data_IF_054864027310
#
_entry.id   IF_054864027310
#
_cell.length_a   1.000
_cell.length_b   1.000
_cell.length_c   1.000
_cell.angle_alpha   90.00
_cell.angle_beta   90.00
_cell.angle_gamma   90.00
#
_symmetry.space_group_name_H-M   'P 1'
#
loop_
_entity.id
_entity.type
_entity.pdbx_description
1 polymer ?
#
# COMPACT_ATOMS: atom_id res chain seq x y z
N UNK A 1 9.48 -8.81 19.39
CA UNK A 1 10.84 -8.66 18.94
C UNK A 1 11.73 -10.10 19.35
N UNK A 2 12.08 -9.95 20.89
CA UNK A 2 12.36 -11.06 21.33
C UNK A 2 11.98 -12.83 21.18
N UNK A 3 10.75 -12.58 21.34
CA UNK A 3 9.81 -13.56 21.08
C UNK A 3 9.36 -13.76 19.46
N UNK A 4 9.36 -13.14 18.53
CA UNK A 4 9.42 -13.30 17.54
C UNK A 4 10.53 -14.36 17.38
N UNK A 5 11.73 -13.47 17.34
CA UNK A 5 13.14 -13.92 17.17
C UNK A 5 13.34 -16.01 17.57
N UNK A 6 12.80 -15.84 18.84
CA UNK A 6 12.16 -17.59 19.37
C UNK A 6 11.51 -18.32 19.14
N UNK A 7 10.32 -17.67 18.14
CA UNK A 7 9.39 -18.42 17.46
C UNK A 7 10.01 -18.56 16.46
N UNK A 8 10.96 -17.80 15.42
CA UNK A 8 11.78 -17.79 13.89
C UNK A 8 12.45 -19.07 14.28
N UNK A 9 13.51 -19.27 15.39
CA UNK A 9 14.44 -20.53 15.82
C UNK A 9 13.68 -21.77 15.96
N UNK A 10 12.56 -21.62 17.03
CA UNK A 10 12.02 -23.00 16.85
C UNK A 10 11.03 -23.46 15.73
N UNK A 11 11.00 -22.46 14.57
CA UNK A 11 10.27 -22.69 13.56
C UNK A 11 11.44 -22.87 12.90
N UNK A 12 12.60 -23.04 13.04
CA UNK A 12 13.97 -23.38 12.20
C UNK A 12 14.11 -22.09 10.88
N UNK A 13 13.57 -20.87 10.91
CA UNK A 13 13.39 -20.09 9.53
C UNK A 13 14.30 -19.36 10.28
N UNK A 14 15.28 -19.26 11.62
CA UNK A 14 16.38 -18.39 11.76
C UNK A 14 17.23 -19.57 12.80
N UNK A 15 18.65 -19.24 12.58
CA UNK A 15 19.53 -19.35 13.48
C UNK A 15 20.09 -18.71 14.64
N UNK A 16 20.45 -18.88 15.93
CA UNK A 16 21.05 -18.30 17.14
C UNK A 16 22.02 -16.92 16.42
N UNK A 17 22.78 -17.49 15.64
CA UNK A 17 23.52 -16.78 15.42
C UNK A 17 22.99 -15.49 14.43
N UNK A 18 22.06 -15.57 14.09
CA UNK A 18 21.07 -14.76 12.89
C UNK A 18 20.27 -13.97 13.93
N UNK A 19 20.34 -13.86 14.96
CA UNK A 19 19.72 -13.01 16.50
C UNK A 19 20.06 -11.70 15.76
N UNK A 20 18.94 -10.76 16.02
CA UNK A 20 19.52 -9.18 16.18
C UNK A 20 21.01 -9.13 17.23
N UNK A 21 21.64 -7.94 16.67
CA UNK A 21 22.31 -7.61 17.89
C UNK A 21 21.81 -6.56 18.86
N UNK A 22 22.39 -6.36 19.86
CA UNK A 22 21.84 -5.58 20.88
C UNK A 22 21.58 -4.51 20.47
N UNK A 23 22.53 -3.89 19.56
CA UNK A 23 22.22 -2.65 19.22
C UNK A 23 21.76 -2.32 17.97
N UNK A 24 21.35 -3.62 17.52
CA UNK A 24 20.24 -3.40 16.09
C UNK A 24 18.66 -3.70 17.33
N UNK A 25 18.56 -4.59 17.92
CA UNK A 25 17.41 -4.46 18.81
C UNK A 25 16.89 -3.00 19.51
N UNK A 26 17.82 -2.19 20.28
CA UNK A 26 17.43 -1.24 20.81
C UNK A 26 17.18 0.11 19.16
N UNK A 27 18.28 -0.12 18.56
CA UNK A 27 17.77 1.09 17.26
C UNK A 27 16.46 0.79 16.72
N UNK A 28 16.07 -0.46 16.79
CA UNK A 28 14.49 -0.73 16.71
C UNK A 28 13.63 -0.73 17.73
N UNK A 29 13.70 -0.86 18.72
CA UNK A 29 13.10 -0.50 20.00
C UNK A 29 12.81 1.53 19.86
N UNK A 30 13.77 2.04 20.11
CA UNK A 30 14.04 3.69 19.97
C UNK A 30 13.44 4.25 18.68
N UNK A 31 13.30 3.39 17.56
CA UNK A 31 12.75 3.22 16.30
C UNK A 31 13.51 4.03 15.86
N UNK A 32 15.03 4.25 15.63
CA UNK A 32 16.05 4.84 14.77
C UNK A 32 16.19 4.03 13.07
N UNK A 33 16.04 2.69 13.56
CA UNK A 33 16.02 1.64 12.35
C UNK A 33 15.06 2.38 11.17
N UNK A 34 13.43 2.42 12.29
CA UNK A 34 12.58 2.94 11.24
C UNK A 34 12.48 4.35 10.24
N UNK A 35 13.70 4.98 10.80
CA UNK A 35 13.70 6.18 10.06
C UNK A 35 14.72 6.27 8.82
N UNK A 36 15.65 4.86 9.35
CA UNK A 36 16.51 4.66 8.36
C UNK A 36 15.92 3.63 7.00
N UNK A 37 15.00 3.39 7.38
CA UNK A 37 14.28 2.14 6.49
C UNK A 37 13.17 3.34 5.79
N UNK A 38 13.03 3.96 6.27
CA UNK A 38 11.49 4.43 5.69
C UNK A 38 12.44 5.93 4.73
N UNK A 39 13.57 6.14 5.02
CA UNK A 39 14.58 7.29 4.04
C UNK A 39 15.21 6.49 2.53
N UNK A 40 15.60 4.84 2.82
CA UNK A 40 15.47 4.32 1.84
C UNK A 40 14.54 3.19 0.96
N UNK A 41 13.11 2.94 1.71
CA UNK A 41 12.08 2.58 0.95
C UNK A 41 11.02 3.31 0.73
N UNK A 42 10.77 3.76 -0.79
CA UNK A 42 9.78 4.98 -0.89
C UNK A 42 8.71 4.10 -0.95
N UNK A 43 8.49 2.81 -1.04
CA UNK A 43 7.08 2.42 -1.23
C UNK A 43 6.52 2.13 0.39
N UNK A 44 7.11 2.13 1.70
CA UNK A 44 6.78 1.57 2.95
C UNK A 44 7.33 3.06 3.33
N UNK A 45 7.15 3.87 3.32
CA UNK A 45 7.64 5.26 3.90
C UNK A 45 6.22 5.98 4.64
N UNK A 46 4.72 5.72 3.17
CA UNK A 46 3.32 6.36 4.41
C UNK A 46 3.55 5.65 5.26
N UNK A 47 3.29 4.23 5.29
CA UNK A 47 3.00 3.34 6.60
C UNK A 47 3.62 3.42 7.72
N UNK A 48 4.89 3.25 7.29
CA UNK A 48 6.04 3.56 8.56
C UNK A 48 5.98 4.99 9.20
N UNK A 49 6.20 5.97 8.18
CA UNK A 49 5.79 7.37 8.92
C UNK A 49 4.85 7.62 10.15
N UNK A 50 3.11 7.23 9.56
CA UNK A 50 2.34 7.49 10.30
C UNK A 50 2.45 6.06 11.30
N UNK A 51 3.05 4.61 11.66
CA UNK A 51 2.99 3.68 12.60
C UNK A 51 3.73 4.12 13.60
N UNK A 52 5.34 4.65 13.20
CA UNK A 52 6.60 4.16 13.79
C UNK A 52 7.32 5.53 14.22
N UNK A 53 7.21 6.65 13.35
CA UNK A 53 8.03 7.87 13.33
C UNK A 53 6.67 8.63 13.90
N UNK A 54 5.53 9.11 13.52
CA UNK A 54 4.37 10.54 14.08
C UNK A 54 4.90 10.03 15.32
N UNK A 55 4.21 9.17 15.90
CA UNK A 55 3.87 8.78 17.42
C UNK A 55 5.46 9.07 17.90
N UNK A 56 6.46 8.78 17.67
CA UNK A 56 7.50 8.81 17.99
C UNK A 56 7.74 10.70 18.82
N UNK A 57 7.43 11.33 17.53
CA UNK A 57 7.77 13.25 17.59
C UNK A 57 6.58 13.70 18.66
N UNK A 58 5.09 13.36 18.19
CA UNK A 58 3.86 13.77 18.29
C UNK A 58 3.16 13.10 19.12
N UNK A 59 3.65 11.74 19.80
CA UNK A 59 3.07 11.27 20.94
C UNK A 59 1.88 10.26 20.01
N UNK A 60 1.48 9.44 21.10
CA UNK A 60 0.45 8.49 20.75
C UNK A 60 -0.61 9.16 20.11
N UNK A 61 -0.98 8.64 18.97
CA UNK A 61 -2.14 8.94 18.41
C UNK A 61 -3.76 8.15 19.41
N UNK A 62 -4.36 8.88 20.30
CA UNK A 62 -5.41 8.35 20.82
C UNK A 62 -6.62 7.90 19.53
N UNK A 63 -6.50 6.56 18.69
CA UNK A 63 -6.86 6.18 18.29
C UNK A 63 -8.73 5.46 18.80
N UNK A 64 -9.83 6.10 18.41
CA UNK A 64 -10.96 5.09 18.45
C UNK A 64 -11.28 4.83 17.62
N UNK A 65 -10.39 4.54 16.43
CA UNK A 65 -10.65 3.64 15.30
C UNK A 65 -9.59 3.91 14.63
N UNK A 66 -9.23 2.33 14.49
CA UNK A 66 -7.91 1.68 13.35
C UNK A 66 -7.73 2.47 12.07
N UNK A 67 -8.45 3.77 11.91
CA UNK A 67 -8.36 4.52 10.08
C UNK A 67 -7.08 5.61 10.40
N UNK A 68 -6.11 4.79 10.20
CA UNK A 68 -4.60 5.47 9.98
C UNK A 68 -4.54 6.70 8.79
N UNK A 69 -5.89 6.65 8.29
CA UNK A 69 -5.97 7.65 7.01
C UNK A 69 -6.80 8.48 7.37
N UNK A 70 -7.21 8.85 8.51
CA UNK A 70 -7.59 10.11 8.89
C UNK A 70 -6.30 10.83 9.93
N UNK A 71 -5.26 10.38 10.43
CA UNK A 71 -4.45 10.76 11.31
C UNK A 71 -3.49 12.62 11.05
N UNK A 72 -3.57 12.59 8.98
CA UNK A 72 -2.91 13.62 9.09
C UNK A 72 -3.81 14.71 8.96
N UNK A 73 -5.09 14.85 8.86
CA UNK A 73 -5.88 15.41 9.31
C UNK A 73 -5.67 16.33 10.85
N UNK A 74 -5.45 15.73 11.78
CA UNK A 74 -5.16 15.76 13.35
C UNK A 74 -3.87 16.69 13.38
N UNK A 75 -2.98 16.49 11.90
CA UNK A 75 -1.46 17.14 11.91
C UNK A 75 -1.87 18.37 11.29
N UNK A 76 -2.66 18.63 10.19
CA UNK A 76 -2.96 19.71 9.79
C UNK A 76 -2.86 21.17 10.30
N UNK A 77 -3.17 21.29 11.59
CA UNK A 77 -2.08 22.17 12.62
C UNK A 77 -1.11 22.76 12.41
N UNK A 78 -0.24 21.80 12.09
CA UNK A 78 1.17 22.12 12.41
C UNK A 78 1.66 22.74 11.12
N UNK A 79 1.05 23.29 10.05
CA UNK A 79 0.97 23.61 8.85
C UNK A 79 0.86 24.88 8.97
N UNK A 80 1.70 26.16 8.12
CA UNK A 80 1.61 26.68 7.98
C UNK A 80 0.42 27.16 7.41
N UNK A 81 -0.30 28.48 7.44
CA UNK A 81 -1.51 29.11 6.38
C UNK A 81 -0.94 28.62 4.38
N UNK A 82 0.49 29.45 4.01
CA UNK A 82 0.96 29.37 3.22
C UNK A 82 1.35 28.14 3.17
N UNK A 83 1.49 27.22 3.58
CA UNK A 83 2.25 25.73 3.09
C UNK A 83 0.64 24.85 2.92
N UNK A 84 -0.13 24.98 4.00
CA UNK A 84 -1.79 25.15 3.57
C UNK A 84 -2.15 25.36 2.12
N UNK A 85 -2.10 26.59 1.61
CA UNK A 85 -2.67 26.97 0.74
C UNK A 85 -1.84 26.05 -0.69
N UNK A 86 0.08 26.03 -0.25
CA UNK A 86 0.57 25.27 -1.86
C UNK A 86 0.26 23.98 -2.05
N UNK A 87 -0.46 23.16 -0.76
CA UNK A 87 -1.02 22.11 -0.63
C UNK A 87 -2.37 21.77 -1.21
N UNK A 88 -3.30 22.69 -1.28
CA UNK A 88 -4.48 23.09 -2.01
C UNK A 88 -4.27 23.62 -3.67
N UNK A 89 -3.92 23.62 -3.66
CA UNK A 89 -3.54 24.50 -4.60
C UNK A 89 -3.02 23.06 -5.78
N UNK A 90 -2.17 22.52 -5.31
CA UNK A 90 -1.31 21.07 -5.47
C UNK A 90 -2.81 19.82 -6.00
N UNK A 91 -3.23 19.92 -4.53
CA UNK A 91 -4.41 18.51 -4.81
C UNK A 91 -5.84 19.17 -5.72
N UNK A 92 -5.77 20.67 -5.69
CA UNK A 92 -6.19 20.77 -6.94
C UNK A 92 -5.99 20.79 -8.65
N UNK A 93 -4.60 20.96 -9.01
CA UNK A 93 -4.01 20.48 -9.83
C UNK A 93 -4.22 19.05 -10.12
N UNK A 94 -3.91 18.39 -9.13
CA UNK A 94 -3.47 16.65 -9.49
C UNK A 94 -5.80 16.55 -9.53
N UNK A 95 -6.47 16.94 -9.02
CA UNK A 95 -7.41 16.61 -9.63
C UNK A 95 -8.44 17.52 -11.11
N UNK A 96 -7.81 18.41 -11.35
CA UNK A 96 -7.80 18.40 -12.93
C UNK A 96 -7.02 17.53 -13.54
N UNK A 97 -6.11 17.15 -13.55
CA UNK A 97 -5.07 16.55 -13.91
C UNK A 97 -5.69 15.26 -14.27
N UNK A 98 -6.40 14.31 -13.15
CA UNK A 98 -7.12 13.14 -12.90
C UNK A 98 -8.02 12.90 -13.92
N UNK A 99 -9.10 14.27 -13.57
CA UNK A 99 -10.52 14.39 -14.64
C UNK A 99 -10.35 14.29 -16.33
N UNK A 100 -8.93 14.66 -16.71
CA UNK A 100 -8.49 14.75 -17.94
C UNK A 100 -7.45 13.27 -18.35
N UNK A 101 -6.58 12.70 -17.19
CA UNK A 101 -5.66 11.89 -17.80
C UNK A 101 -6.70 10.35 -17.57
N UNK A 102 -6.67 9.63 -18.77
CA UNK A 102 -7.19 8.51 -18.11
C UNK A 102 -6.32 6.99 -18.10
N UNK A 103 -6.68 7.00 -16.88
CA UNK A 103 -6.06 5.60 -16.58
C UNK A 103 -5.97 4.34 -17.31
N UNK A 104 -5.36 4.25 -18.65
CA UNK A 104 -4.77 3.53 -19.41
C UNK A 104 -3.78 2.38 -18.63
N UNK A 105 -4.31 1.40 -18.34
CA UNK A 105 -3.62 0.28 -17.98
C UNK A 105 -2.78 -0.08 -19.32
N UNK A 106 -1.78 0.09 -19.37
CA UNK A 106 -0.93 -0.36 -20.57
C UNK A 106 -0.35 -1.77 -20.44
N UNK A 107 -1.56 -2.98 -21.21
CA UNK A 107 -1.41 -4.13 -20.94
C UNK A 107 -0.12 -5.36 -21.53
N UNK A 108 0.15 -5.91 -20.56
CA UNK A 108 1.36 -6.56 -21.11
C UNK A 108 0.96 -7.88 -22.17
N UNK A 109 1.76 -8.20 -23.04
CA UNK A 109 1.59 -9.70 -24.15
C UNK A 109 0.56 -10.55 -23.30
N UNK A 110 0.80 -11.08 -22.31
CA UNK A 110 0.27 -11.89 -21.61
C UNK A 110 -1.18 -11.63 -21.56
N UNK A 111 -1.78 -10.61 -20.43
CA UNK A 111 -3.02 -9.83 -20.86
C UNK A 111 -3.19 -9.95 -21.38
N UNK A 112 -3.03 -9.43 -23.25
CA UNK A 112 -3.21 -9.12 -24.44
C UNK A 112 -4.28 -10.14 -24.50
N UNK A 113 -3.28 -11.20 -24.86
CA UNK A 113 -3.23 -12.67 -25.05
C UNK A 113 -4.52 -13.53 -24.37
N UNK A 114 -4.44 -13.14 -23.37
CA UNK A 114 -5.87 -13.45 -22.20
C UNK A 114 -7.20 -13.42 -22.77
N UNK A 115 -7.04 -11.88 -23.03
CA UNK A 115 -8.12 -10.91 -23.31
C UNK A 115 -8.67 -11.50 -24.73
N UNK A 116 -7.60 -11.84 -25.73
CA UNK A 116 -8.26 -12.17 -26.84
C UNK A 116 -8.73 -13.70 -26.90
N UNK A 117 -8.32 -14.75 -25.66
CA UNK A 117 -8.79 -16.01 -25.51
C UNK A 117 -10.22 -15.82 -25.22
N UNK A 118 -10.45 -14.70 -23.91
CA UNK A 118 -11.60 -14.83 -23.72
C UNK A 118 -12.50 -14.42 -24.84
N UNK A 119 -12.48 -13.20 -25.16
CA UNK A 119 -13.58 -13.14 -26.33
C UNK A 119 -13.64 -13.84 -27.77
N UNK A 120 -12.70 -14.62 -27.70
CA UNK A 120 -13.08 -15.96 -28.47
C UNK A 120 -13.98 -16.78 -27.81
N UNK A 121 -13.35 -17.42 -26.38
CA UNK A 121 -14.11 -18.03 -26.14
C UNK A 121 -15.84 -17.85 -25.94
N UNK A 122 -15.84 -16.66 -25.17
CA UNK A 122 -17.47 -16.19 -25.33
C UNK A 122 -18.06 -15.84 -26.78
N UNK A 123 -17.65 -15.52 -27.90
CA UNK A 123 -17.94 -15.72 -29.30
C UNK A 123 -18.07 -16.95 -29.76
N UNK A 124 -17.88 -17.94 -28.97
CA UNK A 124 -18.15 -19.43 -29.48
C UNK A 124 -19.06 -19.92 -28.41
N UNK A 125 -19.19 -19.41 -27.02
CA UNK A 125 -20.59 -19.63 -26.31
C UNK A 125 -21.85 -19.13 -27.04
N UNK A 126 -21.74 -17.76 -27.23
CA UNK A 126 -22.79 -17.04 -27.79
C UNK A 126 -23.65 -17.95 -29.41
N UNK A 127 -22.67 -18.02 -30.11
CA UNK A 127 -22.96 -18.97 -31.05
C UNK A 127 -23.40 -20.02 -31.08
N UNK A 128 -23.03 -21.02 -30.20
CA UNK A 128 -23.83 -22.13 -29.32
C UNK A 128 -25.05 -21.95 -28.93
N UNK A 129 -25.34 -20.92 -27.93
CA UNK A 129 -26.85 -20.38 -27.51
C UNK A 129 -27.44 -20.01 -28.44
N UNK A 130 -27.39 -19.07 -29.23
CA UNK A 130 -28.27 -19.19 -31.06
C UNK A 130 -28.41 -20.51 -31.62
N UNK A 131 -27.74 -21.39 -30.93
CA UNK A 131 -27.85 -22.88 -32.02
C UNK A 131 -29.43 -23.94 -31.11
N UNK A 132 -29.40 -23.60 -29.73
CA UNK A 132 -29.77 -24.18 -28.74
C UNK A 132 -31.09 -23.87 -28.83
N UNK A 133 -31.89 -22.32 -29.01
CA UNK A 133 -33.57 -21.68 -29.42
C UNK A 133 -33.78 -22.24 -30.18
N UNK A 134 -33.53 -23.36 -31.40
CA UNK A 134 -34.23 -23.66 -32.40
C UNK A 134 -34.60 -25.16 -32.70
N UNK A 135 -34.91 -25.53 -31.65
CA UNK A 135 -35.97 -26.90 -31.39
C UNK A 135 -37.07 -27.20 -30.27
N UNK A 136 -37.84 -26.60 -30.59
CA UNK A 136 -39.38 -27.06 -30.01
C UNK A 136 -40.83 -26.69 -30.87
N UNK A 137 -40.67 -27.29 -31.87
CA UNK A 137 -42.32 -27.91 -32.37
C UNK A 137 -42.30 -29.41 -32.48
#
# INVERSE_FOLDING_TARGET
MRKCEDEAIQDRRLVEGQRLSGRMRDSWQSGDFWIMYAARNNFAFDAIYWKKIDQRFFGPAIYEDDNICDVWRKRLHLLESGEKELMEEYVNLKLKERNTFRLAWDPDEYTVGWIKRMREIKRKEEGEEGKGGGNVC
#
